data_IF_253363751846
#
_entry.id   IF_253363751846
#
_cell.length_a   1.000
_cell.length_b   1.000
_cell.length_c   1.000
_cell.angle_alpha   90.00
_cell.angle_beta   90.00
_cell.angle_gamma   90.00
#
_symmetry.space_group_name_H-M   'P 1'
#
loop_
_entity.id
_entity.type
_entity.pdbx_description
1 polymer ?
#
# COMPACT_ATOMS: atom_id res chain seq x y z
N UNK A 1 -9.91 -6.42 15.78
CA UNK A 1 -9.94 -4.67 14.84
C UNK A 1 -10.06 -5.77 13.92
N UNK A 2 -11.23 -5.73 12.93
CA UNK A 2 -11.34 -6.23 11.57
C UNK A 2 -10.27 -5.71 10.82
N UNK A 3 -9.46 -6.86 10.14
CA UNK A 3 -7.88 -7.15 9.59
C UNK A 3 -8.08 -6.70 7.82
N UNK A 4 -9.01 -5.96 7.64
CA UNK A 4 -9.26 -5.70 6.42
C UNK A 4 -7.72 -4.66 5.65
N UNK A 5 -7.15 -4.86 4.39
CA UNK A 5 -5.95 -4.54 3.56
C UNK A 5 -7.34 -3.65 3.44
N UNK A 6 -6.37 -2.02 3.39
CA UNK A 6 -6.58 -1.25 2.96
C UNK A 6 -6.49 -1.18 1.36
N UNK A 7 -7.43 -0.16 0.64
CA UNK A 7 -7.05 -0.09 -0.88
C UNK A 7 -5.96 0.32 -1.26
N UNK A 8 -5.05 1.12 -0.97
CA UNK A 8 -3.64 1.43 -1.15
C UNK A 8 -2.82 0.17 -0.41
N UNK A 9 -3.17 -0.98 0.47
CA UNK A 9 -2.08 -2.17 0.69
C UNK A 9 -2.59 -2.83 -0.87
N UNK A 10 -3.52 -2.65 -1.05
CA UNK A 10 -4.48 -3.70 -2.66
C UNK A 10 -3.32 -3.08 -3.72
N UNK A 11 -3.54 -2.06 -4.06
CA UNK A 11 -2.91 -1.15 -4.90
C UNK A 11 -1.34 -1.83 -4.89
N UNK A 12 -0.65 -1.67 -3.32
CA UNK A 12 0.86 -1.75 -3.73
C UNK A 12 0.97 -3.46 -3.92
N UNK A 13 0.17 -4.25 -3.65
CA UNK A 13 0.46 -5.57 -3.56
C UNK A 13 0.21 -5.88 -5.36
N UNK A 14 -0.25 -5.37 -6.16
CA UNK A 14 -0.88 -5.76 -7.24
C UNK A 14 0.92 -5.19 -7.91
N UNK A 15 1.01 -3.76 -8.05
CA UNK A 15 2.09 -3.24 -8.43
C UNK A 15 3.75 -4.19 -7.76
N UNK A 16 3.52 -4.15 -6.81
CA UNK A 16 4.81 -5.51 -6.27
C UNK A 16 4.31 -7.11 -6.84
N UNK A 17 3.43 -7.48 -7.13
CA UNK A 17 3.47 -8.94 -7.84
C UNK A 17 3.83 -8.36 -9.53
N UNK A 18 3.32 -7.41 -9.65
CA UNK A 18 3.68 -7.28 -11.27
C UNK A 18 5.51 -7.17 -11.31
N UNK A 19 5.74 -6.23 -10.84
CA UNK A 19 7.76 -6.13 -10.35
C UNK A 19 8.18 -7.51 -10.03
N UNK A 20 7.52 -8.33 -9.66
CA UNK A 20 7.97 -9.88 -9.16
C UNK A 20 8.14 -10.70 -10.52
N UNK A 21 7.05 -10.35 -11.37
CA UNK A 21 6.69 -11.42 -12.97
C UNK A 21 8.46 -12.08 -13.31
N UNK A 22 9.11 -11.07 -13.33
CA UNK A 22 10.91 -10.71 -13.82
C UNK A 22 11.37 -11.11 -13.49
N UNK A 23 11.11 -11.89 -12.03
CA UNK A 23 12.18 -12.13 -11.36
C UNK A 23 12.26 -14.12 -11.12
N UNK A 24 13.47 -14.31 -10.79
CA UNK A 24 13.52 -15.99 -10.25
C UNK A 24 12.68 -16.49 -9.31
N UNK A 25 12.54 -17.60 -9.70
CA UNK A 25 11.58 -18.02 -8.23
C UNK A 25 12.57 -17.98 -6.88
N UNK A 26 14.07 -18.40 -7.02
CA UNK A 26 15.24 -18.37 -6.23
C UNK A 26 15.04 -16.76 -5.47
N UNK A 27 15.07 -15.97 -6.05
CA UNK A 27 15.25 -14.33 -5.48
C UNK A 27 14.26 -14.35 -4.72
N UNK A 28 12.96 -14.14 -5.47
CA UNK A 28 11.65 -14.24 -4.75
C UNK A 28 11.54 -15.00 -2.80
N UNK A 29 11.90 -16.87 -3.20
CA UNK A 29 12.06 -16.98 -2.13
C UNK A 29 12.79 -16.29 -0.93
N UNK A 30 14.13 -16.30 -1.42
CA UNK A 30 15.14 -15.89 -0.88
C UNK A 30 14.40 -14.44 0.20
N UNK A 31 14.52 -13.91 -0.57
CA UNK A 31 13.75 -12.34 0.07
C UNK A 31 12.25 -12.84 0.87
N UNK A 32 11.84 -13.29 0.19
CA UNK A 32 10.22 -13.46 1.49
C UNK A 32 10.60 -14.02 2.69
N UNK A 33 11.43 -15.06 2.61
CA UNK A 33 12.02 -16.03 3.60
C UNK A 33 12.82 -14.68 4.36
N UNK A 34 13.74 -14.22 4.34
CA UNK A 34 14.14 -13.30 5.02
C UNK A 34 13.04 -12.32 5.64
N UNK A 35 12.14 -11.66 5.25
CA UNK A 35 10.65 -10.96 5.34
C UNK A 35 10.08 -11.84 6.59
N UNK A 36 9.76 -13.24 6.30
CA UNK A 36 9.05 -13.95 7.35
C UNK A 36 9.97 -14.09 8.33
N UNK A 37 11.29 -14.44 9.10
CA UNK A 37 12.22 -14.18 9.70
C UNK A 37 12.13 -12.80 10.17
N UNK A 38 11.80 -12.08 9.94
CA UNK A 38 11.96 -10.34 10.67
C UNK A 38 10.52 -10.27 11.57
N UNK A 39 9.72 -10.92 10.95
CA UNK A 39 8.03 -10.32 10.92
C UNK A 39 7.84 -11.45 12.14
N UNK A 40 8.71 -12.51 12.36
CA UNK A 40 8.66 -13.93 13.79
C UNK A 40 9.57 -13.11 14.87
N UNK A 41 10.66 -12.20 14.69
CA UNK A 41 11.24 -11.83 15.56
C UNK A 41 10.88 -10.71 16.15
N UNK A 42 9.97 -10.11 15.32
CA UNK A 42 8.90 -8.93 15.85
C UNK A 42 8.47 -8.94 16.48
N UNK A 43 7.27 -10.17 16.49
CA UNK A 43 6.34 -10.68 17.69
C UNK A 43 5.16 -10.44 16.76
N UNK A 44 5.31 -9.99 14.89
CA UNK A 44 3.96 -10.15 14.20
C UNK A 44 3.04 -11.48 14.55
N UNK A 45 2.07 -10.81 14.27
CA UNK A 45 0.42 -11.72 14.48
C UNK A 45 0.79 -12.77 13.71
N UNK A 46 -0.19 -13.80 14.00
CA UNK A 46 0.15 -15.51 13.30
C UNK A 46 -0.50 -15.23 12.12
N UNK A 47 -1.83 -13.76 11.82
CA UNK A 47 -3.09 -13.95 11.07
C UNK A 47 -2.33 -13.44 9.59
N UNK A 48 -3.54 -14.50 8.40
CA UNK A 48 -2.52 -14.49 7.04
C UNK A 48 -2.73 -12.36 6.50
N UNK A 49 -3.32 -11.77 7.10
CA UNK A 49 -3.69 -10.26 7.03
C UNK A 49 -2.56 -9.86 7.62
N UNK A 50 -1.90 -10.04 8.63
CA UNK A 50 -1.05 -9.08 9.71
C UNK A 50 0.26 -9.64 8.79
N UNK A 51 0.94 -10.82 8.80
CA UNK A 51 1.53 -11.68 8.08
C UNK A 51 1.68 -11.03 6.04
N UNK A 52 0.88 -10.28 5.52
CA UNK A 52 0.68 -10.44 4.51
C UNK A 52 1.05 -8.10 4.63
N UNK A 53 0.45 -7.64 5.52
CA UNK A 53 0.62 -6.65 5.93
C UNK A 53 2.51 -5.79 6.25
N UNK A 54 2.60 -6.86 7.16
CA UNK A 54 4.18 -6.87 7.74
C UNK A 54 4.87 -6.75 6.18
N UNK A 55 4.50 -8.01 5.73
CA UNK A 55 5.49 -8.09 4.56
C UNK A 55 5.33 -7.18 3.56
N UNK A 56 4.32 -6.21 3.39
CA UNK A 56 3.95 -5.15 2.15
C UNK A 56 4.99 -3.87 3.11
N UNK A 57 4.69 -3.62 4.58
CA UNK A 57 5.70 -2.30 5.43
C UNK A 57 6.89 -3.23 5.24
N UNK A 58 7.49 -4.38 5.12
CA UNK A 58 9.16 -4.47 5.07
C UNK A 58 9.63 -4.48 3.62
N UNK A 59 8.19 -4.18 2.66
CA UNK A 59 9.11 -4.31 1.16
C UNK A 59 9.31 -2.98 0.30
N UNK A 60 7.91 -2.08 1.30
CA UNK A 60 7.94 -0.43 0.41
C UNK A 60 9.09 0.51 0.80
N UNK A 61 9.65 0.16 1.96
CA UNK A 61 11.01 1.11 1.79
C UNK A 61 11.98 0.73 1.04
N UNK A 62 12.50 -0.77 0.58
CA UNK A 62 13.18 -1.26 -0.57
C UNK A 62 12.75 -0.55 -1.71
N UNK A 63 11.60 -1.41 -2.23
CA UNK A 63 11.49 -0.72 -3.21
C UNK A 63 11.05 0.79 -3.52
N UNK A 64 10.86 1.67 -2.65
CA UNK A 64 10.73 2.92 -3.00
C UNK A 64 11.58 3.86 -1.72
N UNK A 65 12.77 3.97 -1.61
CA UNK A 65 13.85 4.66 -1.05
C UNK A 65 13.72 5.65 -0.98
N UNK A 66 13.56 6.53 -0.36
CA UNK A 66 13.16 8.20 0.21
C UNK A 66 12.11 8.80 0.04
N UNK A 67 11.86 10.11 1.10
CA UNK A 67 11.17 10.77 1.14
C UNK A 67 9.80 11.44 -0.29
N UNK A 68 10.47 11.36 -1.59
CA UNK A 68 10.28 11.41 -3.00
C UNK A 68 9.38 10.73 -3.48
N UNK A 69 10.06 9.13 -3.41
CA UNK A 69 9.82 8.14 -3.90
C UNK A 69 8.48 7.79 -3.34
N UNK A 70 6.97 8.22 -3.51
CA UNK A 70 5.99 7.39 -2.81
C UNK A 70 5.26 5.98 -3.88
N UNK A 71 4.85 5.61 -2.79
CA UNK A 71 4.17 3.77 -3.50
C UNK A 71 2.82 4.57 -4.36
N UNK A 72 2.14 3.65 -5.48
CA UNK A 72 1.60 3.79 -6.44
C UNK A 72 0.06 3.88 -4.93
N UNK A 73 0.03 3.37 -4.24
CA UNK A 73 -1.02 3.26 -3.71
C UNK A 73 -1.11 4.84 -2.61
N UNK A 74 -0.25 5.07 -2.32
CA UNK A 74 -0.15 6.30 -1.41
C UNK A 74 -0.73 7.66 -2.89
N UNK A 75 -0.19 7.32 -3.66
CA UNK A 75 -0.33 7.95 -5.24
C UNK A 75 -1.72 8.10 -5.61
N UNK A 76 -2.32 7.24 -5.16
CA UNK A 76 -3.77 6.67 -5.47
C UNK A 76 -4.62 6.77 -4.14
N UNK A 77 -4.24 7.16 -2.95
CA UNK A 77 -5.30 7.36 -1.79
C UNK A 77 -4.92 8.98 -1.39
N UNK A 78 -3.62 9.72 -2.10
CA UNK A 78 -3.80 11.25 -2.54
C UNK A 78 -4.89 11.51 -3.19
N UNK A 79 -4.54 11.12 -4.31
CA UNK A 79 -5.48 11.62 -5.36
C UNK A 79 -6.89 11.53 -5.27
N UNK A 80 -7.41 10.33 -4.67
CA UNK A 80 -8.81 10.29 -4.10
C UNK A 80 -8.84 11.39 -2.90
N UNK A 81 -8.35 11.61 -2.16
CA UNK A 81 -8.59 12.50 -1.21
C UNK A 81 -9.01 14.11 -1.95
N UNK A 82 -7.54 14.22 -2.99
CA UNK A 82 -7.81 15.56 -3.46
C UNK A 82 -9.04 15.67 -4.52
N UNK A 83 -9.26 14.51 -4.90
CA UNK A 83 -11.04 14.42 -6.19
C UNK A 83 -12.27 14.89 -5.08
N UNK A 84 -12.16 14.31 -3.95
CA UNK A 84 -13.11 14.24 -3.16
C UNK A 84 -13.04 16.17 -2.26
N UNK A 85 -12.42 16.57 -2.17
CA UNK A 85 -12.22 17.51 -1.86
C UNK A 85 -12.61 18.48 -3.24
N UNK A 86 -12.39 18.18 -4.58
CA UNK A 86 -12.95 18.82 -5.38
C UNK A 86 -14.50 19.21 -5.52
N UNK A 87 -15.08 17.79 -5.45
CA UNK A 87 -16.49 17.05 -5.38
C UNK A 87 -17.28 18.22 -4.41
N UNK A 88 -16.20 18.48 -3.53
CA UNK A 88 -16.81 19.34 -2.41
C UNK A 88 -17.46 20.79 -2.80
N UNK A 89 -15.97 21.23 -3.33
CA UNK A 89 -15.94 22.51 -3.31
C UNK A 89 -16.87 22.85 -4.75
N UNK A 90 -16.63 22.24 -5.41
CA UNK A 90 -18.17 21.97 -6.46
C UNK A 90 -19.20 22.46 -6.13
N UNK A 91 -19.60 21.44 -5.20
CA UNK A 91 -20.64 21.18 -4.95
C UNK A 91 -21.40 22.50 -4.13
N UNK A 92 -20.26 23.28 -3.38
CA UNK A 92 -20.29 23.96 -2.48
C UNK A 92 -20.46 25.68 -3.20
N UNK A 93 -19.83 25.61 -4.48
CA UNK A 93 -20.16 26.85 -5.33
C UNK A 93 -21.41 26.48 -5.55
N UNK A 94 -22.02 25.22 -6.39
CA UNK A 94 -23.32 25.26 -7.05
C UNK A 94 -24.46 26.02 -6.06
N UNK A 95 -24.23 24.95 -5.03
CA UNK A 95 -25.32 25.45 -3.87
C UNK A 95 -25.32 26.82 -3.63
N UNK A 96 -24.66 27.67 -3.35
CA UNK A 96 -23.77 28.75 -3.20
C UNK A 96 -24.70 29.53 -4.13
N UNK A 97 -24.58 29.69 -5.52
CA UNK A 97 -25.11 30.36 -6.98
C UNK A 97 -26.62 29.77 -7.08
N UNK A 98 -26.85 28.89 -6.56
CA UNK A 98 -28.47 28.62 -6.76
C UNK A 98 -29.56 28.82 -5.33
N UNK A 99 -28.79 29.10 -4.60
CA UNK A 99 -29.55 30.02 -3.02
C UNK A 99 -29.16 31.78 -3.00
#
# INVERSE_FOLDING_TARGET
MKNHLSLPDIINLEYLFHEDAARSPAVLHQRDRKIALALQQTGCPATPAAKLQGWLRARLPEEFPGAASRSPGEIFSDSLRFAGLIAIIKGGLLGAAAG
#
